data_IF_205707026288
#
_entry.id   IF_205707026288
#
_cell.length_a   1.000
_cell.length_b   1.000
_cell.length_c   1.000
_cell.angle_alpha   90.00
_cell.angle_beta   90.00
_cell.angle_gamma   90.00
#
_symmetry.space_group_name_H-M   'P 1'
#
loop_
_entity.id
_entity.type
_entity.pdbx_description
1 polymer ?
#
# COMPACT_ATOMS: atom_id res chain seq x y z
N UNK A 1 -61.55 -14.96 -8.53
CA UNK A 1 -60.79 -13.51 -8.18
C UNK A 1 -59.39 -13.96 -7.06
N UNK A 2 -58.39 -14.36 -7.24
CA UNK A 2 -57.76 -14.03 -6.19
C UNK A 2 -56.31 -13.78 -6.28
N UNK A 3 -56.29 -12.77 -5.21
CA UNK A 3 -54.93 -11.69 -5.25
C UNK A 3 -53.87 -12.21 -4.79
N UNK A 4 -53.04 -12.36 -5.45
CA UNK A 4 -51.79 -12.90 -5.09
C UNK A 4 -51.18 -11.80 -4.77
N UNK A 5 -50.38 -12.12 -3.23
CA UNK A 5 -49.65 -10.97 -2.78
C UNK A 5 -48.44 -11.21 -2.50
N UNK A 6 -47.78 -10.83 -3.30
CA UNK A 6 -46.36 -10.86 -3.46
C UNK A 6 -45.36 -10.64 -2.54
N UNK A 7 -44.24 -11.39 -1.96
CA UNK A 7 -43.57 -10.62 -0.51
C UNK A 7 -42.48 -9.48 -0.78
N UNK A 8 -42.69 -8.44 -0.22
CA UNK A 8 -41.89 -7.25 -0.81
C UNK A 8 -40.77 -7.86 0.34
N UNK A 9 -39.37 -8.20 -1.01
CA UNK A 9 -38.11 -8.75 0.09
C UNK A 9 -37.79 -7.41 0.54
N UNK A 10 -37.70 -6.81 1.81
CA UNK A 10 -36.48 -5.74 1.94
C UNK A 10 -35.02 -6.06 2.10
N UNK A 11 -34.59 -5.58 0.72
CA UNK A 11 -33.19 -5.48 0.71
C UNK A 11 -32.43 -4.50 1.59
N UNK A 12 -31.66 -5.24 2.74
CA UNK A 12 -30.92 -4.44 3.91
C UNK A 12 -29.72 -4.38 2.87
N UNK A 13 -29.66 -3.36 2.61
CA UNK A 13 -28.45 -2.50 2.23
C UNK A 13 -27.30 -2.78 3.16
N UNK A 14 -26.78 -3.81 3.20
CA UNK A 14 -25.39 -3.64 4.09
C UNK A 14 -24.69 -2.12 3.34
N UNK A 15 -24.45 -1.23 4.98
CA UNK A 15 -23.47 -0.51 4.59
C UNK A 15 -22.07 -1.07 4.70
N UNK A 16 -21.45 -0.50 4.07
CA UNK A 16 -20.03 -0.37 4.46
C UNK A 16 -19.57 -0.26 5.85
N UNK A 17 -18.91 -1.14 6.15
CA UNK A 17 -18.13 -1.57 7.55
C UNK A 17 -17.19 -0.75 7.11
N UNK A 18 -17.40 0.51 7.64
CA UNK A 18 -16.24 2.03 7.72
C UNK A 18 -14.70 0.56 9.02
N UNK A 19 -14.02 0.70 8.36
CA UNK A 19 -12.39 0.36 8.75
C UNK A 19 -12.66 0.43 10.42
N UNK A 20 -13.32 -0.06 11.57
CA UNK A 20 -12.73 0.48 12.93
C UNK A 20 -11.49 0.32 13.82
N UNK A 21 -11.21 1.49 14.08
CA UNK A 21 -9.70 1.45 14.79
C UNK A 21 -9.22 -0.22 15.38
N UNK A 22 -9.16 -1.00 15.23
CA UNK A 22 -8.73 -2.40 16.63
C UNK A 22 -8.13 -1.43 17.72
N UNK A 23 -9.36 -2.34 19.05
CA UNK A 23 -8.84 -2.37 19.89
C UNK A 23 -7.17 -2.59 20.33
N UNK A 24 -6.91 -1.26 21.68
CA UNK A 24 -5.23 -1.27 21.24
C UNK A 24 -4.44 -0.90 20.67
N UNK A 25 -5.11 -0.02 19.40
CA UNK A 25 -4.44 0.58 18.62
C UNK A 25 -3.50 2.65 19.08
N UNK A 26 -2.67 2.08 19.09
CA UNK A 26 -1.70 3.60 19.25
C UNK A 26 -0.96 4.51 17.97
N UNK A 27 -1.29 5.79 18.37
CA UNK A 27 -0.81 6.47 16.85
C UNK A 27 0.28 7.39 17.99
N UNK A 28 0.98 7.38 17.11
CA UNK A 28 1.92 8.10 17.10
C UNK A 28 3.09 9.16 15.87
N UNK A 29 4.16 10.17 16.52
CA UNK A 29 5.12 10.86 15.36
C UNK A 29 6.15 10.43 15.53
N UNK A 30 7.12 10.20 14.89
CA UNK A 30 8.26 10.38 14.98
C UNK A 30 9.11 11.58 13.96
N UNK A 31 9.85 12.45 14.98
CA UNK A 31 9.69 13.30 14.26
C UNK A 31 11.24 13.20 14.00
N UNK A 32 11.47 13.13 12.75
CA UNK A 32 12.94 13.28 12.10
C UNK A 32 13.65 14.12 12.01
N UNK A 33 14.91 14.75 12.62
CA UNK A 33 15.91 16.25 12.23
C UNK A 33 16.81 15.87 11.57
N UNK A 34 16.31 17.19 10.75
CA UNK A 34 17.58 16.87 9.53
C UNK A 34 17.84 16.53 8.28
N UNK A 35 16.37 15.64 8.00
CA UNK A 35 15.84 14.86 6.52
C UNK A 35 17.03 15.19 5.41
N UNK A 36 17.18 14.74 4.93
CA UNK A 36 17.99 14.93 3.75
C UNK A 36 17.71 13.91 2.43
N UNK A 37 16.80 14.16 1.79
CA UNK A 37 16.60 13.83 0.54
C UNK A 37 17.64 13.35 -0.44
N UNK A 38 17.07 12.09 -1.50
CA UNK A 38 18.06 11.61 -2.20
C UNK A 38 18.60 13.01 -3.88
N UNK A 39 17.33 13.89 -4.01
CA UNK A 39 17.84 14.64 -4.45
C UNK A 39 18.90 16.07 -3.74
N UNK A 40 18.97 15.76 -2.52
CA UNK A 40 19.98 16.54 -1.98
C UNK A 40 19.19 17.64 -0.88
N UNK A 41 18.27 17.81 -1.23
CA UNK A 41 17.11 18.89 -0.68
C UNK A 41 16.91 18.35 0.82
N UNK A 42 16.41 19.23 1.43
CA UNK A 42 16.51 19.07 3.13
C UNK A 42 15.31 19.31 3.83
N UNK A 43 14.88 18.72 4.40
CA UNK A 43 13.83 19.44 5.85
C UNK A 43 14.09 19.34 7.44
N UNK A 44 14.49 20.17 7.75
CA UNK A 44 14.56 20.76 9.49
C UNK A 44 13.78 19.51 10.15
N UNK A 45 12.58 19.45 9.70
CA UNK A 45 11.95 18.08 10.66
C UNK A 45 11.08 17.49 9.27
N UNK A 46 11.18 16.49 9.66
CA UNK A 46 10.27 15.45 8.62
C UNK A 46 9.55 14.47 10.07
N UNK A 47 8.32 14.56 9.85
CA UNK A 47 7.42 14.00 10.56
C UNK A 47 6.86 13.05 9.78
N UNK A 48 6.94 11.57 10.28
CA UNK A 48 6.29 9.98 10.32
C UNK A 48 5.15 9.75 10.71
N UNK A 49 4.07 9.46 10.60
CA UNK A 49 2.93 9.22 11.26
C UNK A 49 3.01 7.74 11.65
N UNK A 50 2.74 7.21 12.43
CA UNK A 50 2.14 5.67 12.35
C UNK A 50 1.52 5.43 13.51
N UNK A 51 0.81 4.39 13.34
CA UNK A 51 0.00 3.42 13.96
C UNK A 51 0.81 2.19 14.62
N UNK A 52 0.49 1.83 15.83
CA UNK A 52 0.95 0.45 16.09
C UNK A 52 0.14 -0.24 17.09
N UNK A 53 -0.23 -1.97 17.62
CA UNK A 53 -0.49 -2.73 17.80
C UNK A 53 0.14 -3.44 18.51
N UNK A 54 0.31 -4.19 20.32
CA UNK A 54 0.85 -5.13 20.67
C UNK A 54 1.71 -4.08 21.31
N UNK A 55 2.77 -4.85 22.40
CA UNK A 55 3.28 -4.23 22.96
C UNK A 55 4.80 -4.62 22.64
N UNK A 56 5.91 -3.45 22.24
CA UNK A 56 7.16 -4.16 21.97
C UNK A 56 7.79 -4.76 23.36
N UNK A 57 8.52 -6.26 23.00
CA UNK A 57 9.63 -6.86 24.05
C UNK A 57 10.68 -6.66 23.66
N UNK A 58 11.17 -6.10 24.83
CA UNK A 58 12.75 -5.69 24.41
C UNK A 58 13.52 -6.48 25.68
N UNK A 59 15.08 -6.82 24.68
CA UNK A 59 16.33 -7.26 25.18
C UNK A 59 16.78 -6.48 26.06
N UNK A 60 18.07 -7.16 26.90
CA UNK A 60 18.71 -6.52 27.87
C UNK A 60 19.23 -5.76 27.44
N UNK A 61 19.43 -5.02 26.09
CA UNK A 61 20.23 -3.26 25.31
C UNK A 61 19.00 -2.46 25.12
N UNK A 62 17.68 -3.23 25.54
CA UNK A 62 16.67 -2.14 25.34
C UNK A 62 15.85 -1.94 23.89
N UNK A 63 16.53 -3.38 23.06
CA UNK A 63 16.53 -3.24 21.44
C UNK A 63 14.99 -3.99 21.29
N UNK A 64 13.90 -3.60 20.66
CA UNK A 64 12.49 -4.34 20.17
C UNK A 64 12.84 -5.53 19.75
N UNK A 65 12.64 -6.91 20.13
CA UNK A 65 12.41 -8.31 19.85
C UNK A 65 11.96 -8.95 18.80
N UNK A 66 10.37 -8.18 19.11
CA UNK A 66 8.83 -8.65 18.60
C UNK A 66 8.46 -7.69 17.16
N UNK A 67 9.09 -7.10 16.63
CA UNK A 67 8.71 -6.17 15.50
C UNK A 67 8.60 -6.80 14.47
N UNK A 68 6.94 -6.30 14.00
CA UNK A 68 6.74 -6.44 12.65
C UNK A 68 5.98 -5.17 11.69
N UNK A 69 6.75 -4.74 10.73
CA UNK A 69 6.58 -3.97 10.08
C UNK A 69 5.25 -4.13 8.70
N UNK A 70 4.36 -3.07 8.46
CA UNK A 70 3.47 -3.77 7.61
C UNK A 70 3.27 -1.95 6.67
N UNK A 71 3.65 -2.35 5.25
CA UNK A 71 3.70 -1.38 4.53
C UNK A 71 2.99 -1.07 3.33
N UNK A 72 1.84 0.15 3.54
CA UNK A 72 0.62 -0.01 2.56
C UNK A 72 1.20 0.82 1.16
N UNK A 73 0.14 0.53 0.10
CA UNK A 73 0.11 0.87 -1.16
C UNK A 73 0.34 2.48 -1.34
N UNK A 74 0.05 2.90 -2.63
CA UNK A 74 -0.16 4.41 -2.98
C UNK A 74 -1.20 4.80 -2.65
N UNK A 75 -1.24 6.13 -2.33
CA UNK A 75 -2.47 6.76 -1.81
C UNK A 75 -3.34 6.13 -0.39
N UNK A 76 -2.80 4.87 0.02
CA UNK A 76 -3.11 4.85 1.37
C UNK A 76 -2.47 5.37 2.65
N UNK A 77 -2.56 4.57 3.75
CA UNK A 77 -1.98 4.89 5.20
C UNK A 77 -1.91 3.76 5.87
N UNK A 78 -1.64 3.78 6.94
CA UNK A 78 -1.46 2.24 7.47
C UNK A 78 -2.86 1.71 7.95
N UNK A 79 -3.59 2.55 8.16
CA UNK A 79 -5.21 2.33 8.71
C UNK A 79 -5.55 1.46 7.37
N UNK A 80 -5.15 1.12 6.50
CA UNK A 80 -5.67 -0.07 5.36
C UNK A 80 -5.87 -1.19 5.87
N UNK A 81 -4.91 -1.73 6.99
CA UNK A 81 -5.20 -2.72 7.29
C UNK A 81 -5.54 -2.89 8.71
N UNK A 82 -6.80 -2.24 8.55
CA UNK A 82 -7.70 -2.03 9.73
C UNK A 82 -9.07 -2.51 9.24
N UNK A 83 -9.34 -3.20 7.71
CA UNK A 83 -9.82 -3.69 6.69
C UNK A 83 -10.19 -5.13 7.40
N UNK A 84 -11.54 -5.62 7.66
CA UNK A 84 -12.01 -6.69 8.52
C UNK A 84 -10.96 -8.00 7.71
N UNK A 85 -10.91 -7.73 6.36
CA UNK A 85 -10.72 -9.08 5.63
C UNK A 85 -9.00 -8.84 5.91
N UNK A 86 -8.57 -8.26 6.20
CA UNK A 86 -7.25 -8.10 7.02
C UNK A 86 -7.03 -8.45 8.18
N UNK A 87 -7.67 -7.47 8.91
CA UNK A 87 -7.27 -7.23 10.23
C UNK A 87 -8.09 -8.51 11.40
N UNK A 88 -8.95 -8.99 11.09
CA UNK A 88 -9.96 -10.14 11.48
C UNK A 88 -9.23 -11.00 11.47
N UNK A 89 -8.02 -11.25 9.98
CA UNK A 89 -7.65 -12.75 9.64
C UNK A 89 -6.27 -12.65 10.22
N UNK A 90 -5.92 -11.17 11.13
CA UNK A 90 -4.38 -11.91 11.22
C UNK A 90 -3.89 -11.34 12.09
N UNK A 91 -4.86 -10.38 12.85
CA UNK A 91 -4.23 -9.40 14.28
C UNK A 91 -4.72 -9.91 15.51
N UNK A 92 -6.15 -10.88 15.58
CA UNK A 92 -6.60 -11.44 17.52
C UNK A 92 -6.22 -12.77 17.38
N UNK A 93 -6.23 -12.85 18.83
CA UNK A 93 -5.56 -13.97 19.64
C UNK A 93 -5.56 -14.72 18.89
N UNK A 94 -4.20 -15.83 18.66
CA UNK A 94 -4.24 -17.02 18.15
C UNK A 94 -4.08 -17.00 16.37
N UNK A 95 -3.99 -15.81 16.16
CA UNK A 95 -3.88 -15.64 14.40
C UNK A 95 -2.81 -15.21 14.15
N UNK A 96 -1.65 -15.41 13.12
CA UNK A 96 -0.78 -15.10 12.50
C UNK A 96 0.18 -14.12 13.22
N UNK A 97 -0.23 -13.14 13.10
CA UNK A 97 0.31 -11.73 13.74
C UNK A 97 -0.48 -11.43 15.12
N UNK A 98 -1.16 -12.48 15.78
CA UNK A 98 -1.54 -11.60 17.17
C UNK A 98 -0.62 -11.14 17.95
N UNK A 99 -1.39 -9.87 17.81
CA UNK A 99 -1.43 -8.52 19.00
C UNK A 99 -0.19 -8.86 20.41
N UNK A 100 -0.72 -9.91 20.64
CA UNK A 100 -0.26 -10.42 22.01
C UNK A 100 1.29 -10.96 22.40
N UNK A 101 1.63 -11.26 20.93
CA UNK A 101 2.99 -11.69 20.43
C UNK A 101 4.13 -10.99 19.85
N UNK A 102 3.26 -9.99 18.92
CA UNK A 102 3.43 -8.95 18.15
C UNK A 102 3.55 -7.57 18.60
N UNK A 103 4.74 -6.39 18.39
CA UNK A 103 4.71 -5.67 18.40
C UNK A 103 4.46 -4.79 16.60
N UNK A 104 3.40 -4.22 16.41
CA UNK A 104 3.01 -4.43 14.77
C UNK A 104 3.23 -2.58 14.62
N UNK A 105 3.87 -2.39 13.42
CA UNK A 105 4.04 -0.88 13.24
C UNK A 105 3.39 -0.97 11.87
N UNK A 106 2.41 0.00 11.80
CA UNK A 106 2.20 0.86 10.21
C UNK A 106 2.12 2.39 10.06
N UNK A 107 3.43 2.47 9.76
CA UNK A 107 3.50 3.73 9.61
C UNK A 107 2.89 4.32 8.21
N UNK A 108 2.53 5.25 8.00
CA UNK A 108 2.23 6.18 6.74
C UNK A 108 3.35 6.97 6.32
N UNK A 109 3.98 6.76 4.46
CA UNK A 109 4.75 7.23 4.33
C UNK A 109 4.54 8.64 4.22
N UNK A 110 5.71 8.97 3.84
CA UNK A 110 5.85 10.34 3.41
C UNK A 110 4.98 11.08 2.32
N UNK A 111 4.50 11.79 2.29
CA UNK A 111 3.67 12.26 1.28
C UNK A 111 2.02 11.42 1.66
N UNK A 112 2.04 10.90 2.43
CA UNK A 112 0.61 10.05 2.95
C UNK A 112 0.31 10.64 3.99
N UNK A 113 -1.06 10.13 4.68
CA UNK A 113 -1.49 10.24 6.06
C UNK A 113 -1.18 11.30 6.65
N UNK A 114 -1.05 11.09 8.25
CA UNK A 114 -0.37 12.13 9.20
C UNK A 114 1.10 12.56 8.73
N UNK A 115 1.76 11.69 8.14
CA UNK A 115 3.11 12.23 7.67
C UNK A 115 3.10 13.15 6.79
N UNK A 116 5.00 14.14 7.08
CA UNK A 116 4.74 15.12 6.44
C UNK A 116 4.60 15.22 4.88
N UNK A 117 3.88 15.97 4.26
CA UNK A 117 3.05 15.95 2.77
C UNK A 117 3.08 17.18 1.84
N UNK A 118 3.08 17.56 1.05
CA UNK A 118 3.03 18.62 -0.14
C UNK A 118 1.56 19.70 0.64
N UNK A 119 0.68 19.15 0.79
CA UNK A 119 -0.67 19.74 1.63
C UNK A 119 -0.39 20.28 2.91
N UNK A 120 0.43 20.00 3.52
CA UNK A 120 0.89 20.30 4.85
C UNK A 120 1.41 22.04 4.93
N UNK A 121 1.46 22.52 3.60
CA UNK A 121 2.10 24.06 3.10
C UNK A 121 2.90 24.40 2.50
N UNK A 122 3.70 23.07 2.33
CA UNK A 122 5.15 23.35 1.26
C UNK A 122 3.98 23.57 -0.16
N UNK A 123 2.93 22.66 -0.48
CA UNK A 123 2.84 22.65 -1.72
C UNK A 123 3.84 21.92 -2.55
N UNK A 124 3.71 22.72 -3.62
CA UNK A 124 4.64 21.91 -4.61
C UNK A 124 6.46 22.38 -4.56
N UNK A 125 6.47 22.86 -3.08
CA UNK A 125 7.58 23.41 -2.48
C UNK A 125 7.98 22.30 -1.75
N UNK A 126 7.49 21.03 -1.51
CA UNK A 126 7.67 20.65 -1.07
C UNK A 126 8.80 19.75 -1.36
N UNK A 127 10.03 18.93 -0.62
CA UNK A 127 11.20 18.11 -1.51
C UNK A 127 10.84 17.18 -2.29
N UNK A 128 11.34 16.51 -3.62
CA UNK A 128 10.84 15.66 -4.13
C UNK A 128 11.49 14.35 -3.63
N UNK A 129 10.85 13.71 -3.15
CA UNK A 129 10.72 12.36 -2.72
C UNK A 129 11.06 11.40 -3.56
N UNK A 130 11.64 9.65 -3.23
CA UNK A 130 10.97 8.36 -3.67
C UNK A 130 11.31 7.82 -2.84
N UNK A 131 10.96 6.49 -3.71
CA UNK A 131 11.21 4.87 -2.09
C UNK A 131 12.08 5.07 -1.63
N UNK A 132 13.33 5.40 -1.96
CA UNK A 132 14.39 5.07 -1.28
C UNK A 132 14.63 6.70 -0.29
N UNK A 133 14.10 7.44 -0.12
CA UNK A 133 13.82 8.15 0.57
C UNK A 133 12.61 7.41 1.88
N UNK A 134 11.38 6.94 1.62
CA UNK A 134 10.54 6.49 2.57
C UNK A 134 10.94 5.67 3.07
N UNK A 135 12.08 4.46 2.33
CA UNK A 135 13.08 3.70 3.21
C UNK A 135 13.62 3.72 4.20
N UNK A 136 14.12 4.84 3.79
CA UNK A 136 15.33 5.75 4.54
C UNK A 136 14.46 6.57 6.18
N UNK A 137 13.47 7.03 5.62
CA UNK A 137 12.76 7.50 6.69
C UNK A 137 12.23 6.29 7.35
N UNK A 138 11.57 5.61 6.94
CA UNK A 138 11.15 4.27 8.05
C UNK A 138 11.89 3.92 8.41
N UNK A 139 13.47 3.57 7.98
CA UNK A 139 14.66 3.06 9.07
C UNK A 139 15.36 4.10 10.35
N UNK A 140 14.88 4.94 9.61
CA UNK A 140 15.30 6.28 11.04
C UNK A 140 14.01 6.01 11.59
N UNK A 141 12.80 5.99 11.71
CA UNK A 141 11.64 5.90 12.76
C UNK A 141 12.01 4.66 13.19
N UNK A 142 12.23 3.77 12.68
CA UNK A 142 12.43 2.46 13.47
C UNK A 142 13.90 2.56 14.82
N UNK A 143 14.96 3.23 14.25
CA UNK A 143 15.80 3.04 14.94
C UNK A 143 16.32 3.99 15.98
N UNK A 144 15.67 5.42 15.66
CA UNK A 144 15.77 6.37 16.07
C UNK A 144 14.56 7.04 17.30
N UNK A 145 13.45 6.11 17.17
CA UNK A 145 12.36 6.81 17.95
C UNK A 145 11.57 5.14 18.44
N UNK A 146 11.73 4.29 17.99
CA UNK A 146 11.14 2.99 18.50
C UNK A 146 11.77 2.09 19.09
N UNK A 147 13.47 2.68 18.99
CA UNK A 147 14.32 0.93 19.21
C UNK A 147 14.21 -0.32 18.35
N UNK A 148 13.93 -0.09 17.52
CA UNK A 148 13.71 -1.43 16.25
C UNK A 148 15.23 -1.35 15.57
N UNK A 149 15.92 -2.00 15.65
CA UNK A 149 17.09 -2.69 14.93
C UNK A 149 16.92 -3.83 14.38
N UNK A 150 15.72 -4.66 14.10
CA UNK A 150 15.83 -5.67 13.63
C UNK A 150 14.27 -6.08 13.35
N UNK A 151 13.52 -6.51 12.38
CA UNK A 151 12.39 -6.65 12.48
C UNK A 151 12.33 -8.27 11.95
N UNK A 152 10.85 -8.85 12.79
CA UNK A 152 10.50 -10.47 12.37
C UNK A 152 10.10 -10.29 11.01
N UNK A 153 9.95 -9.20 10.70
CA UNK A 153 8.61 -9.76 8.83
C UNK A 153 8.90 -8.20 8.59
N UNK A 154 8.83 -7.81 7.59
CA UNK A 154 8.13 -6.65 6.36
C UNK A 154 7.42 -7.42 5.92
N UNK A 155 5.97 -6.65 5.86
CA UNK A 155 4.81 -7.48 5.00
C UNK A 155 5.19 -6.02 4.00
N UNK A 156 4.42 -6.05 2.45
CA UNK A 156 4.31 -4.63 1.82
C UNK A 156 3.00 -4.99 1.09
N UNK A 157 2.80 -4.27 0.63
CA UNK A 157 1.31 -4.17 -0.70
C UNK A 157 1.35 -3.03 -1.20
N UNK A 158 1.26 -3.47 -2.43
CA UNK A 158 1.59 -2.36 -3.93
C UNK A 158 3.12 -1.89 -3.35
N UNK A 159 2.93 -0.04 -3.49
CA UNK A 159 3.58 0.41 -3.35
C UNK A 159 4.47 0.16 -2.00
N UNK A 160 4.09 -0.63 -1.11
CA UNK A 160 4.76 -1.49 0.09
C UNK A 160 5.84 -2.11 -0.17
N UNK A 161 4.98 -3.13 -1.08
CA UNK A 161 5.78 -4.16 -2.01
C UNK A 161 7.09 -3.91 -2.35
N UNK A 162 7.29 -2.74 -3.24
CA UNK A 162 8.24 -1.98 -3.62
C UNK A 162 9.44 -1.71 -2.51
N UNK A 163 8.55 -1.30 -1.87
CA UNK A 163 9.88 -0.92 -0.57
C UNK A 163 10.47 -1.60 0.42
N UNK A 164 9.22 -3.44 0.09
CA UNK A 164 10.33 -4.50 0.80
C UNK A 164 11.19 -5.19 0.27
N UNK A 165 10.97 -4.85 -1.19
CA UNK A 165 11.83 -5.08 -1.98
C UNK A 165 13.41 -4.08 -1.93
N UNK A 166 12.72 -2.23 -2.02
CA UNK A 166 14.52 -1.94 -1.46
C UNK A 166 14.62 -1.93 0.11
N UNK A 167 13.73 -2.70 1.22
CA UNK A 167 14.75 -3.11 2.34
C UNK A 167 15.70 -3.89 1.67
N UNK A 168 15.06 -5.29 0.86
CA UNK A 168 15.80 -6.30 0.83
C UNK A 168 17.39 -6.16 0.27
N UNK A 169 17.36 -4.84 -0.59
CA UNK A 169 18.65 -4.59 -1.62
C UNK A 169 19.70 -3.87 -0.83
N UNK A 170 18.64 -2.43 -0.09
CA UNK A 170 19.89 -1.78 0.46
C UNK A 170 19.97 -2.35 1.85
N UNK A 171 19.62 -2.90 2.90
CA UNK A 171 19.44 -3.79 3.95
C UNK A 171 19.21 -4.38 4.40
N UNK A 172 20.04 -5.36 3.62
CA UNK A 172 19.83 -6.54 3.96
C UNK A 172 20.18 -7.10 5.27
N UNK A 173 19.35 -8.33 5.83
CA UNK A 173 19.21 -8.71 7.25
C UNK A 173 18.68 -7.71 8.17
N UNK A 174 18.38 -6.59 7.91
CA UNK A 174 17.51 -5.75 8.89
C UNK A 174 15.87 -6.64 9.60
N UNK A 175 15.25 -7.32 8.31
CA UNK A 175 14.16 -7.75 8.45
C UNK A 175 14.38 -9.74 8.72
N UNK A 176 13.91 -10.43 9.38
CA UNK A 176 14.39 -11.45 8.93
C UNK A 176 13.61 -12.68 8.12
N UNK A 177 12.59 -11.81 7.56
CA UNK A 177 11.68 -12.58 6.67
C UNK A 177 10.80 -11.26 5.80
N UNK A 178 10.90 -11.66 4.36
CA UNK A 178 9.73 -10.67 3.73
C UNK A 178 8.45 -10.87 2.62
N UNK A 179 7.59 -10.43 2.96
CA UNK A 179 6.57 -10.68 2.59
C UNK A 179 5.79 -9.40 1.50
N UNK A 180 6.95 -9.21 0.05
CA UNK A 180 6.09 -8.27 -1.14
C UNK A 180 5.18 -9.03 -1.49
N UNK A 181 3.65 -8.23 -1.86
CA UNK A 181 2.56 -8.51 -2.24
C UNK A 181 2.57 -7.61 -3.51
N UNK A 182 2.00 -7.64 -4.56
CA UNK A 182 1.17 -7.27 -5.58
C UNK A 182 2.36 -5.80 -6.39
N UNK A 183 3.33 -6.30 -6.65
CA UNK A 183 4.54 -5.80 -7.36
C UNK A 183 5.57 -6.60 -7.90
N UNK A 184 6.56 -5.73 -8.85
CA UNK A 184 7.63 -6.52 -9.31
C UNK A 184 8.58 -5.76 -8.96
N UNK A 185 9.49 -6.01 -9.23
CA UNK A 185 11.25 -5.72 -8.34
C UNK A 185 11.79 -5.17 -9.55
N UNK A 186 11.40 -4.98 -10.86
CA UNK A 186 12.04 -3.87 -12.09
C UNK A 186 11.47 -2.55 -12.16
N UNK A 187 12.35 -1.53 -13.12
CA UNK A 187 11.88 -0.30 -13.18
C UNK A 187 10.42 0.02 -13.93
N UNK A 188 9.58 0.99 -12.70
CA UNK A 188 8.21 0.87 -13.32
C UNK A 188 8.16 1.61 -15.04
N UNK A 189 7.55 0.55 -15.44
CA UNK A 189 7.85 0.65 -16.77
C UNK A 189 6.67 1.02 -17.77
N UNK A 190 6.34 1.46 -19.06
CA UNK A 190 4.99 0.61 -19.87
C UNK A 190 3.85 1.32 -19.18
N UNK A 191 3.09 0.39 -18.95
CA UNK A 191 1.39 0.89 -19.18
C UNK A 191 1.29 1.47 -17.55
N UNK A 192 2.24 0.50 -16.27
CA UNK A 192 1.67 1.41 -14.76
C UNK A 192 3.45 2.76 -14.80
N UNK A 193 3.87 2.73 -15.51
CA UNK A 193 4.09 4.12 -16.20
C UNK A 193 3.61 5.09 -16.49
N UNK A 194 2.90 4.60 -17.62
CA UNK A 194 2.17 5.80 -18.56
C UNK A 194 0.68 5.87 -17.55
N UNK A 195 -0.06 5.18 -16.42
CA UNK A 195 -1.48 5.64 -15.94
C UNK A 195 -1.06 6.36 -14.96
N UNK A 196 0.32 6.05 -14.55
CA UNK A 196 0.89 7.60 -13.24
C UNK A 196 0.99 9.06 -13.81
N UNK A 197 1.96 8.73 -14.98
CA UNK A 197 1.93 10.13 -15.40
C UNK A 197 0.82 10.83 -16.45
N UNK A 198 -0.06 9.91 -16.93
CA UNK A 198 -1.65 10.59 -17.19
C UNK A 198 -1.96 10.80 -16.29
N UNK A 199 -2.32 10.46 -15.15
CA UNK A 199 -2.71 11.02 -14.23
C UNK A 199 -2.71 12.17 -13.25
N UNK A 200 -1.45 12.61 -12.98
CA UNK A 200 -0.65 13.53 -13.43
C UNK A 200 -0.35 14.51 -13.75
N UNK A 201 -0.57 14.19 -15.38
CA UNK A 201 -0.65 15.36 -16.53
C UNK A 201 -1.78 15.47 -16.32
N UNK A 202 -3.10 15.02 -16.13
CA UNK A 202 -4.53 15.25 -15.88
C UNK A 202 -4.71 16.37 -15.20
N UNK A 203 -4.28 16.13 -14.06
CA UNK A 203 -3.85 17.62 -12.78
C UNK A 203 -3.60 18.36 -12.82
N UNK A 204 -2.07 18.39 -13.69
CA UNK A 204 -1.69 19.48 -13.76
C UNK A 204 -2.02 20.40 -15.18
N UNK A 205 -3.03 19.75 -15.74
CA UNK A 205 -3.25 20.22 -17.67
C UNK A 205 -4.60 21.16 -16.57
N UNK A 206 -5.13 20.73 -15.70
CA UNK A 206 -7.25 21.76 -14.93
C UNK A 206 -6.58 23.14 -14.23
N UNK A 207 -7.16 23.82 -15.31
CA UNK A 207 -6.28 25.23 -15.15
C UNK A 207 -6.51 25.72 -13.69
N UNK A 208 -7.95 25.26 -12.71
CA UNK A 208 -7.53 25.44 -11.68
C UNK A 208 -6.15 24.70 -10.80
N UNK A 209 -5.73 24.15 -11.46
CA UNK A 209 -4.31 23.81 -10.41
C UNK A 209 -3.12 24.97 -9.78
N UNK A 210 -3.21 25.42 -11.08
CA UNK A 210 -2.59 27.23 -10.65
C UNK A 210 -1.10 26.91 -10.15
N UNK A 211 -0.26 25.49 -10.94
CA UNK A 211 1.09 25.39 -10.63
C UNK A 211 0.95 24.19 -9.11
N UNK A 212 0.33 24.37 -8.49
CA UNK A 212 -0.06 24.06 -7.24
C UNK A 212 -0.55 24.88 -6.15
N UNK A 213 -0.64 26.09 -6.24
CA UNK A 213 -1.19 27.35 -5.35
C UNK A 213 -2.75 27.34 -5.85
N UNK A 214 -3.43 26.11 -6.29
CA UNK A 214 -5.06 26.39 -6.04
C UNK A 214 -5.68 26.96 -4.39
N UNK A 215 -6.91 27.80 -5.08
CA UNK A 215 -7.61 27.67 -3.83
C UNK A 215 -8.79 27.31 -4.04
N UNK A 216 -9.32 26.63 -5.11
CA UNK A 216 -10.44 25.74 -5.67
C UNK A 216 -10.17 24.66 -6.27
N UNK A 217 -10.47 23.35 -5.49
CA UNK A 217 -10.18 22.03 -5.96
C UNK A 217 -10.18 22.08 -7.56
N UNK A 218 -9.31 21.82 -8.09
CA UNK A 218 -8.89 21.28 -9.79
C UNK A 218 -9.38 19.93 -10.06
N UNK A 219 -10.34 20.36 -10.32
CA UNK A 219 -11.98 19.61 -10.40
C UNK A 219 -11.97 17.95 -11.58
N UNK A 220 -11.31 18.97 -12.50
CA UNK A 220 -11.44 18.32 -13.54
C UNK A 220 -10.33 17.59 -13.91
N UNK A 221 -8.98 17.89 -13.38
CA UNK A 221 -8.03 17.24 -13.38
C UNK A 221 -7.99 15.62 -12.36
N UNK A 222 -8.45 15.89 -11.03
CA UNK A 222 -9.07 14.92 -10.38
C UNK A 222 -10.05 13.78 -10.37
N UNK A 223 -10.66 14.42 -11.37
CA UNK A 223 -12.10 13.77 -11.88
C UNK A 223 -11.39 12.70 -12.84
N UNK A 224 -10.55 13.01 -13.80
CA UNK A 224 -9.64 12.25 -14.77
C UNK A 224 -8.76 11.09 -13.92
N UNK A 225 -8.19 11.98 -13.17
CA UNK A 225 -6.93 11.18 -12.35
C UNK A 225 -7.98 9.69 -11.28
N UNK A 226 -8.86 10.02 -11.02
CA UNK A 226 -10.13 8.81 -9.91
C UNK A 226 -10.44 7.95 -11.25
N UNK A 227 -10.48 8.57 -11.97
CA UNK A 227 -11.13 7.29 -13.70
C UNK A 227 -9.99 6.48 -13.92
N UNK A 228 -8.84 7.29 -14.45
CA UNK A 228 -7.72 6.09 -14.42
C UNK A 228 -7.23 5.19 -13.46
N UNK A 229 -7.68 5.96 -12.11
CA UNK A 229 -7.20 4.41 -10.70
C UNK A 229 -8.10 3.48 -10.51
N UNK A 230 -9.42 4.05 -11.29
CA UNK A 230 -10.45 3.27 -11.43
C UNK A 230 -10.51 2.00 -12.02
N UNK A 231 -10.05 2.06 -13.26
CA UNK A 231 -9.68 1.54 -13.94
C UNK A 231 -8.49 0.46 -14.24
N UNK A 232 -6.95 0.53 -13.25
CA UNK A 232 -6.21 0.49 -13.14
C UNK A 232 -6.16 -0.93 -12.21
N UNK A 233 -7.09 -0.39 -10.80
CA UNK A 233 -7.39 -1.20 -9.95
C UNK A 233 -8.15 -2.29 -9.94
N UNK A 234 -9.24 -2.24 -11.22
CA UNK A 234 -10.12 -2.92 -11.91
C UNK A 234 -9.30 -4.46 -12.05
N UNK A 235 -11.14 -5.13 -10.93
CA UNK A 235 -10.84 -6.82 -11.07
C UNK A 235 -11.72 -6.79 -12.80
N UNK A 236 -11.40 -7.09 -14.01
CA UNK A 236 -13.04 -7.67 -14.82
C UNK A 236 -13.33 -8.87 -14.57
N UNK A 237 -12.99 -9.64 -13.85
CA UNK A 237 -14.12 -10.86 -13.66
C UNK A 237 -15.17 -10.89 -12.91
N UNK A 238 -14.66 -9.90 -11.62
CA UNK A 238 -15.42 -9.56 -10.53
C UNK A 238 -16.49 -8.51 -10.76
N UNK A 239 -16.18 -7.61 -11.94
CA UNK A 239 -16.97 -6.62 -12.36
C UNK A 239 -17.96 -7.03 -13.40
N UNK A 240 -17.58 -8.12 -14.43
CA UNK A 240 -18.42 -8.65 -15.11
C UNK A 240 -19.50 -9.12 -14.65
N UNK A 241 -19.15 -9.99 -12.91
CA UNK A 241 -19.88 -10.80 -12.68
C UNK A 241 -21.68 -10.32 -11.99
N UNK A 242 -20.11 -8.93 -11.37
CA UNK A 242 -21.60 -7.84 -9.90
C UNK A 242 -22.56 -6.95 -10.96
N UNK A 243 -21.93 -6.90 -12.02
CA UNK A 243 -22.54 -5.79 -13.23
C UNK A 243 -22.67 -5.85 -14.36
N UNK A 244 -23.38 -7.34 -14.70
CA UNK A 244 -23.54 -7.64 -15.53
C UNK A 244 -24.19 -6.98 -17.25
N UNK A 245 -25.07 -5.74 -16.36
CA UNK A 245 -25.59 -5.17 -17.70
C UNK A 245 -24.94 -3.51 -17.82
N UNK A 246 -25.21 -2.98 -18.80
CA UNK A 246 -24.86 -1.81 -18.88
C UNK A 246 -25.41 -1.10 -17.77
N UNK A 247 -26.62 -1.02 -17.69
CA UNK A 247 -27.12 -0.03 -16.63
C UNK A 247 -26.87 -0.26 -14.98
N UNK A 248 -26.30 -1.41 -14.69
CA UNK A 248 -25.30 -2.10 -13.59
C UNK A 248 -24.17 -1.48 -13.31
N UNK A 249 -23.66 -1.46 -14.93
CA UNK A 249 -22.00 -1.12 -14.49
C UNK A 249 -21.63 0.62 -14.85
N UNK A 250 -22.83 1.31 -15.48
CA UNK A 250 -23.04 2.95 -15.23
C UNK A 250 -23.11 3.08 -13.86
N UNK A 251 -24.17 2.52 -13.28
CA UNK A 251 -24.16 3.07 -11.57
C UNK A 251 -23.37 2.70 -10.82
N UNK A 252 -22.73 1.60 -10.91
CA UNK A 252 -21.56 1.16 -10.31
C UNK A 252 -20.33 2.10 -10.55
N UNK A 253 -20.07 2.82 -11.68
CA UNK A 253 -19.33 3.50 -11.79
C UNK A 253 -19.33 4.59 -11.27
N UNK A 254 -20.70 5.43 -11.34
CA UNK A 254 -20.76 6.66 -10.68
C UNK A 254 -20.76 6.84 -8.55
N UNK A 255 -21.25 5.69 -8.33
CA UNK A 255 -21.33 5.19 -7.32
C UNK A 255 -19.70 5.02 -7.05
N UNK A 256 -18.29 4.56 -7.14
CA UNK A 256 -17.16 4.12 -7.03
C UNK A 256 -16.39 5.57 -7.15
N UNK A 257 -17.09 6.48 -8.31
CA UNK A 257 -16.52 7.89 -8.35
C UNK A 257 -16.64 8.77 -7.30
N UNK A 258 -17.78 8.61 -7.17
CA UNK A 258 -18.68 9.21 -5.69
C UNK A 258 -17.67 9.03 -4.14
N UNK A 259 -17.42 7.70 -3.88
CA UNK A 259 -16.34 7.41 -3.14
C UNK A 259 -15.39 7.82 -2.79
N UNK A 260 -14.57 7.86 -4.48
CA UNK A 260 -12.94 8.41 -4.46
C UNK A 260 -12.55 9.60 -4.53
N UNK A 261 -13.65 10.42 -5.34
CA UNK A 261 -13.60 12.35 -5.99
C UNK A 261 -13.63 12.86 -4.50
N UNK A 262 -11.93 14.04 -4.26
CA UNK A 262 -12.51 14.63 -3.07
C UNK A 262 -11.64 14.33 -1.92
N UNK A 263 -10.94 13.36 -2.29
CA UNK A 263 -10.92 12.56 -1.00
C UNK A 263 -8.75 12.72 -0.70
N UNK A 264 -8.52 13.33 -1.90
CA UNK A 264 -6.79 13.51 -1.88
C UNK A 264 -6.97 14.88 -2.44
N UNK A 265 -5.59 15.49 -1.70
CA UNK A 265 -5.25 16.37 -1.95
C UNK A 265 -4.27 16.57 -3.77
N UNK A 266 -4.69 17.49 -4.31
CA UNK A 266 -3.96 17.12 -5.74
C UNK A 266 -2.31 17.38 -5.87
N UNK A 267 -1.92 17.83 -4.98
CA UNK A 267 -0.68 18.40 -4.99
C UNK A 267 0.18 16.67 -4.39
N UNK A 268 -0.63 16.27 -3.42
CA UNK A 268 -0.68 14.92 -2.61
C UNK A 268 0.08 13.87 -3.71
N UNK A 269 -1.30 14.08 -4.74
CA UNK A 269 -1.42 12.78 -5.39
C UNK A 269 -0.52 12.74 -6.77
N UNK A 270 -0.09 13.96 -6.90
CA UNK A 270 1.28 14.31 -8.01
C UNK A 270 2.37 13.49 -7.41
N UNK A 271 2.80 14.16 -6.18
CA UNK A 271 4.46 13.34 -5.38
C UNK A 271 4.02 12.11 -5.15
N UNK A 272 2.76 11.40 -4.46
CA UNK A 272 2.55 9.81 -4.21
C UNK A 272 2.95 9.06 -5.66
N UNK A 273 2.58 9.74 -6.93
CA UNK A 273 2.32 9.00 -8.20
C UNK A 273 3.89 8.68 -8.33
N UNK A 274 4.55 10.32 -8.71
CA UNK A 274 5.64 10.36 -9.10
C UNK A 274 6.95 9.63 -8.28
N UNK A 275 7.13 9.42 -6.93
CA UNK A 275 7.57 8.74 -5.90
C UNK A 275 8.07 7.64 -6.59
N UNK A 276 7.44 7.14 -7.41
CA UNK A 276 8.09 6.11 -8.08
C UNK A 276 8.96 6.13 -9.02
N UNK A 277 9.46 7.03 -9.50
CA UNK A 277 9.99 7.49 -10.60
C UNK A 277 11.70 6.74 -10.93
N UNK A 278 12.03 6.33 -9.65
CA UNK A 278 13.65 5.97 -9.23
C UNK A 278 13.24 4.00 -9.10
N UNK A 279 12.42 3.91 -8.61
CA UNK A 279 12.31 2.67 -8.31
C UNK A 279 12.74 1.45 -9.33
N UNK A 280 14.50 0.89 -9.08
CA UNK A 280 14.69 -0.10 -9.89
C UNK A 280 15.25 -1.06 -8.86
N UNK A 281 15.30 -1.60 -7.74
CA UNK A 281 15.80 -2.60 -6.62
C UNK A 281 16.29 -3.78 -7.88
N UNK A 282 16.04 -4.17 -9.04
CA UNK A 282 16.71 -5.26 -10.14
C UNK A 282 18.45 -5.79 -9.90
N UNK A 283 18.94 -4.29 -9.95
CA UNK A 283 20.39 -4.76 -9.85
C UNK A 283 20.92 -5.27 -8.46
N UNK A 284 20.06 -5.09 -7.46
CA UNK A 284 20.41 -5.38 -6.23
C UNK A 284 19.76 -6.83 -5.79
N UNK A 285 19.14 -7.55 -6.12
CA UNK A 285 18.20 -8.66 -5.88
C UNK A 285 18.67 -9.86 -5.15
N UNK A 286 19.97 -10.22 -6.27
CA UNK A 286 20.87 -11.47 -5.31
C UNK A 286 21.32 -11.19 -3.92
N UNK A 287 21.29 -9.69 -3.31
CA UNK A 287 21.64 -9.67 -2.13
C UNK A 287 20.69 -10.02 -1.03
N UNK A 288 19.48 -9.97 -1.48
CA UNK A 288 18.19 -10.65 -0.61
C UNK A 288 18.36 -12.28 -0.45
N UNK A 289 18.49 -12.22 1.08
CA UNK A 289 19.35 -13.58 1.53
C UNK A 289 18.43 -13.77 2.86
N UNK A 290 17.52 -13.32 2.88
CA UNK A 290 16.50 -13.68 4.20
C UNK A 290 15.08 -14.54 3.46
N UNK A 291 14.38 -15.50 4.24
CA UNK A 291 13.28 -16.40 3.77
C UNK A 291 12.23 -15.29 3.14
N UNK A 292 11.73 -15.22 1.71
CA UNK A 292 10.76 -14.01 1.33
C UNK A 292 10.10 -14.94 0.37
N UNK A 293 8.63 -14.46 0.60
CA UNK A 293 7.35 -14.75 0.54
C UNK A 293 6.77 -13.66 -0.86
N UNK A 294 7.44 -13.95 -2.35
CA UNK A 294 6.19 -12.84 -2.92
C UNK A 294 5.08 -13.73 -3.38
N UNK A 295 4.21 -12.57 -3.43
CA UNK A 295 2.69 -13.10 -4.20
C UNK A 295 2.44 -11.88 -5.12
N UNK A 296 1.59 -12.69 -6.18
CA UNK A 296 0.80 -11.47 -7.12
C UNK A 296 -0.42 -11.97 -7.27
N UNK A 297 -1.19 -11.48 -8.29
CA UNK A 297 -2.56 -11.65 -8.16
C UNK A 297 -2.21 -12.19 -9.73
N UNK A 298 -3.11 -12.87 -10.72
CA UNK A 298 -2.86 -13.41 -11.97
C UNK A 298 -3.81 -12.24 -12.91
N UNK A 299 -5.15 -11.78 -12.02
CA UNK A 299 -5.95 -11.00 -12.43
C UNK A 299 -5.50 -9.32 -12.16
N UNK A 300 -4.31 -8.91 -11.60
CA UNK A 300 -3.70 -7.60 -11.38
C UNK A 300 -3.43 -7.03 -13.04
N UNK A 301 -4.19 -6.11 -12.92
CA UNK A 301 -3.76 -4.73 -14.25
C UNK A 301 -2.36 -4.08 -14.02
N UNK A 302 -2.04 -4.29 -12.80
CA UNK A 302 -0.93 -2.95 -13.04
C UNK A 302 -0.02 -3.63 -12.75
N UNK A 303 -0.07 -5.38 -12.27
CA UNK A 303 1.28 -5.94 -12.55
C UNK A 303 1.50 -7.53 -13.56
N UNK A 304 1.34 -7.34 -14.51
CA UNK A 304 0.60 -8.90 -15.20
C UNK A 304 1.11 -9.78 -15.57
N UNK A 305 1.16 -11.15 -14.88
CA UNK A 305 2.30 -11.94 -14.53
C UNK A 305 2.67 -12.44 -16.27
N UNK A 306 2.22 -11.87 -17.74
CA UNK A 306 2.27 -12.18 -19.01
C UNK A 306 4.10 -11.64 -18.90
N UNK A 307 4.50 -10.81 -18.14
CA UNK A 307 5.69 -10.02 -18.75
C UNK A 307 6.74 -10.82 -18.45
N UNK A 308 6.80 -11.82 -17.87
CA UNK A 308 7.84 -12.92 -17.25
C UNK A 308 8.72 -12.58 -16.68
N UNK A 309 9.05 -11.22 -15.91
CA UNK A 309 9.59 -10.69 -14.90
C UNK A 309 9.68 -11.91 -13.61
N UNK A 310 8.74 -12.31 -13.37
CA UNK A 310 8.64 -12.70 -11.66
C UNK A 310 9.77 -14.13 -11.95
N UNK A 311 9.71 -14.84 -12.97
CA UNK A 311 10.34 -16.19 -12.97
C UNK A 311 11.53 -15.78 -13.21
N UNK A 312 12.04 -14.52 -14.03
CA UNK A 312 13.21 -13.85 -14.27
C UNK A 312 13.91 -13.52 -12.79
N UNK A 313 13.06 -12.48 -12.11
CA UNK A 313 13.57 -12.19 -10.36
C UNK A 313 13.81 -12.98 -9.52
N UNK A 314 12.54 -14.15 -9.45
CA UNK A 314 12.75 -15.20 -8.79
C UNK A 314 14.04 -16.44 -8.84
N UNK A 315 14.16 -16.35 -10.05
CA UNK A 315 15.53 -17.34 -10.05
C UNK A 315 16.73 -16.37 -9.84
N UNK A 316 16.90 -14.76 -9.24
CA UNK A 316 18.00 -14.19 -8.68
C UNK A 316 17.58 -14.52 -7.14
N UNK A 317 16.83 -14.57 -6.73
CA UNK A 317 17.01 -14.31 -5.07
C UNK A 317 16.33 -16.20 -4.42
N UNK A 318 17.64 -17.00 -4.21
CA UNK A 318 17.55 -17.67 -4.35
C UNK A 318 16.95 -18.51 -2.82
N UNK A 319 16.09 -17.41 -2.15
CA UNK A 319 15.66 -17.73 -0.85
C UNK A 319 14.00 -17.42 -1.11
N UNK A 320 13.73 -16.75 -1.94
CA UNK A 320 12.25 -16.83 -2.69
C UNK A 320 11.56 -17.19 -2.84
N UNK A 321 10.06 -17.51 -2.49
CA UNK A 321 9.15 -18.44 -2.59
C UNK A 321 8.33 -17.49 -3.55
N UNK A 322 8.06 -17.89 -5.03
CA UNK A 322 6.82 -16.59 -5.55
C UNK A 322 5.60 -17.84 -6.00
N UNK A 323 4.78 -17.06 -5.61
CA UNK A 323 3.25 -17.48 -5.70
C UNK A 323 2.41 -16.62 -6.47
N UNK A 324 1.58 -16.77 -7.43
CA UNK A 324 0.79 -16.29 -8.35
C UNK A 324 -0.30 -16.96 -7.87
N UNK A 325 -1.51 -16.10 -7.29
CA UNK A 325 -3.00 -16.49 -6.62
C UNK A 325 -3.65 -16.76 -8.34
N UNK A 326 -4.34 -17.51 -8.78
CA UNK A 326 -5.30 -17.33 -9.61
C UNK A 326 -6.43 -16.57 -10.09
N UNK A 327 -6.63 -16.06 -11.09
CA UNK A 327 -7.40 -15.25 -11.21
C UNK A 327 -9.12 -16.38 -10.83
N UNK A 328 -9.29 -15.21 -10.31
CA UNK A 328 -11.06 -16.05 -9.96
C UNK A 328 -12.12 -14.56 -9.88
N UNK A 329 -13.91 -15.18 -9.95
CA UNK A 329 -14.63 -14.23 -9.61
C UNK A 329 -14.53 -13.80 -7.98
N UNK A 330 -13.61 -14.66 -6.85
CA UNK A 330 -13.32 -13.77 -5.77
C UNK A 330 -12.55 -13.19 -5.50
N UNK A 331 -11.49 -13.19 -6.84
CA UNK A 331 -9.72 -12.45 -6.08
C UNK A 331 -10.66 -10.91 -6.42
N UNK A 332 -10.25 -9.89 -6.34
CA UNK A 332 -9.79 -8.30 -6.35
C UNK A 332 -9.27 -7.61 -7.38
N UNK A 333 -8.53 -8.19 -8.39
CA UNK A 333 -7.63 -7.88 -9.17
C UNK A 333 -6.42 -7.72 -8.46
N UNK A 334 -5.62 -6.07 -8.80
CA UNK A 334 -4.39 -5.66 -7.93
C UNK A 334 -4.95 -5.68 -6.09
N UNK A 335 -6.21 -5.41 -5.93
CA UNK A 335 -6.48 -5.53 -4.43
C UNK A 335 -6.46 -7.19 -3.82
N UNK A 336 -6.48 -8.09 -4.14
CA UNK A 336 -5.93 -9.24 -3.74
C UNK A 336 -5.58 -9.05 -2.78
N UNK A 337 -4.15 -8.33 -2.88
CA UNK A 337 -3.18 -8.43 -1.54
C UNK A 337 -3.59 -7.72 -0.46
N UNK A 338 -4.47 -7.25 -0.41
CA UNK A 338 -5.15 -6.85 1.19
C UNK A 338 -6.22 -7.76 1.62
N UNK A 339 -6.16 -8.97 1.10
CA UNK A 339 -7.68 -10.29 1.51
C UNK A 339 -6.58 -11.64 1.51
N UNK A 340 -6.43 -10.91 3.42
CA UNK A 340 -5.60 -12.37 4.02
C UNK A 340 -6.36 -13.79 3.71
N UNK A 341 -7.30 -14.27 3.52
CA UNK A 341 -8.01 -15.12 2.80
C UNK A 341 -6.85 -16.28 2.33
N UNK A 342 -6.45 -15.31 0.94
CA UNK A 342 -5.92 -15.66 -0.19
C UNK A 342 -4.06 -16.38 -0.21
N UNK A 343 -3.45 -15.58 1.20
CA UNK A 343 -2.35 -15.96 1.43
C UNK A 343 -1.90 -16.14 2.62
N UNK A 344 -2.75 -15.92 3.88
CA UNK A 344 -2.45 -16.02 4.96
C UNK A 344 -1.74 -17.27 5.43
N UNK A 345 -2.28 -18.70 4.96
CA UNK A 345 -1.60 -20.22 5.11
C UNK A 345 -0.17 -20.18 4.26
N UNK A 346 0.28 -19.20 3.29
CA UNK A 346 1.26 -19.22 2.62
C UNK A 346 2.70 -18.18 3.77
N UNK A 347 1.46 -17.47 4.11
CA UNK A 347 2.69 -16.46 5.16
C UNK A 347 2.74 -17.16 6.51
N UNK A 348 2.07 -18.06 7.00
CA UNK A 348 2.35 -18.75 8.18
C UNK A 348 3.06 -19.69 8.01
N UNK A 349 3.30 -20.56 6.52
CA UNK A 349 4.65 -21.28 6.30
C UNK A 349 5.82 -20.74 6.34
N UNK A 350 6.07 -19.50 5.88
CA UNK A 350 6.82 -18.45 6.24
C UNK A 350 7.50 -17.94 7.25
N UNK A 351 6.81 -17.80 7.90
CA UNK A 351 7.02 -17.38 9.62
C UNK A 351 7.05 -18.69 10.92
N UNK A 352 6.85 -19.61 10.11
CA UNK A 352 7.18 -20.87 10.93
C UNK A 352 8.38 -21.57 10.94
N UNK A 353 9.49 -21.36 9.07
CA UNK A 353 10.89 -21.54 9.04
C UNK A 353 11.72 -20.13 9.62
#
# INVERSE_FOLDING_TARGET
MHKILAPLALLLASLPAHAQTPAGAIEGDAILQNFTFATGEKLPELKMHYTTLGTPQRDKKGHVTNAVMILHGTGGTGKQFFQPQFASELFGPGQLLDTAKYYIILPDNIGHGGSSKPSDGMRMKFPQYDYDDMVAAQHRMLTEKLGVHKLKLILGTSMGCMHAFIWGTTRPGFAEKLAPFACLPVEIAGQNRMWRTLTIDAIKADPLWQGGNYTTLPAAGLRTAASLSMIAGANPYALQVQYPTRAAAEAYKDEAFARMFGRNDANDMIYQLDSSRTYNPWPGLEKINVPTLWINSADDFINPPAYGITEQAAARMKTTKFILIPASPETKGHSTHTWAKFWKDDLAKLMAD
#
